data_IF_361033388519
#
_entry.id   IF_361033388519
#
_cell.length_a   1.000
_cell.length_b   1.000
_cell.length_c   1.000
_cell.angle_alpha   90.00
_cell.angle_beta   90.00
_cell.angle_gamma   90.00
#
_symmetry.space_group_name_H-M   'P 1'
#
loop_
_entity.id
_entity.type
_entity.pdbx_description
1 polymer ?
#
# COMPACT_ATOMS: atom_id res chain seq x y z
N UNK A 1 -22.96 -16.59 -48.35
CA UNK A 1 -21.53 -15.89 -47.69
C UNK A 1 -21.53 -15.31 -46.16
N UNK A 2 -20.86 -15.89 -45.89
CA UNK A 2 -20.61 -15.36 -44.54
C UNK A 2 -20.88 -14.18 -43.90
N UNK A 3 -21.63 -13.51 -43.83
CA UNK A 3 -21.47 -11.86 -43.28
C UNK A 3 -20.27 -11.87 -42.03
N UNK A 4 -19.68 -10.77 -42.02
CA UNK A 4 -18.18 -10.98 -41.54
C UNK A 4 -18.72 -9.86 -40.15
N UNK A 5 -19.21 -10.24 -39.84
CA UNK A 5 -19.56 -9.94 -37.68
C UNK A 5 -17.88 -9.58 -36.98
N UNK A 6 -17.52 -9.05 -37.83
CA UNK A 6 -16.49 -8.39 -37.24
C UNK A 6 -16.82 -7.14 -36.68
N UNK A 7 -17.02 -7.09 -35.12
CA UNK A 7 -17.33 -6.04 -34.35
C UNK A 7 -16.33 -5.40 -33.73
N UNK A 8 -15.26 -5.24 -34.60
CA UNK A 8 -14.20 -4.05 -34.38
C UNK A 8 -14.89 -3.57 -33.16
N UNK A 9 -14.80 -3.83 -31.73
CA UNK A 9 -14.54 -3.07 -30.46
C UNK A 9 -13.89 -1.76 -30.75
N UNK A 10 -14.37 -0.79 -32.09
CA UNK A 10 -13.59 0.88 -31.64
C UNK A 10 -13.38 1.36 -30.31
N UNK A 11 -12.43 0.86 -29.73
CA UNK A 11 -12.03 1.65 -28.41
C UNK A 11 -11.97 3.17 -28.79
N UNK A 12 -13.50 3.48 -28.10
CA UNK A 12 -13.75 4.62 -28.39
C UNK A 12 -12.47 5.47 -27.67
N UNK A 13 -12.44 6.78 -27.87
CA UNK A 13 -10.99 7.35 -27.28
C UNK A 13 -11.63 7.51 -25.50
N UNK A 14 -12.52 7.91 -25.36
CA UNK A 14 -13.57 7.32 -24.32
C UNK A 14 -13.44 6.57 -22.88
N UNK A 15 -13.75 5.58 -24.13
CA UNK A 15 -13.83 4.07 -23.24
C UNK A 15 -12.03 3.82 -22.95
N UNK A 16 -11.29 3.78 -24.02
CA UNK A 16 -9.71 3.82 -23.22
C UNK A 16 -9.49 4.75 -22.21
N UNK A 17 -9.90 5.90 -21.79
CA UNK A 17 -9.82 6.96 -20.28
C UNK A 17 -10.88 6.18 -19.00
N UNK A 18 -11.88 5.50 -19.37
CA UNK A 18 -12.48 5.25 -18.59
C UNK A 18 -12.11 3.85 -18.17
N UNK A 19 -11.27 3.19 -18.51
CA UNK A 19 -10.72 1.81 -18.30
C UNK A 19 -9.18 2.13 -17.67
N UNK A 20 -8.43 2.82 -18.20
CA UNK A 20 -7.40 3.65 -17.32
C UNK A 20 -7.81 3.95 -15.73
N UNK A 21 -8.78 5.23 -15.69
CA UNK A 21 -9.12 5.87 -14.87
C UNK A 21 -9.31 4.56 -13.18
N UNK A 22 -10.29 3.76 -14.06
CA UNK A 22 -10.83 2.43 -12.98
C UNK A 22 -9.72 1.71 -12.70
N UNK A 23 -8.84 1.44 -13.33
CA UNK A 23 -7.75 0.52 -13.26
C UNK A 23 -6.74 1.22 -12.12
N UNK A 24 -6.59 2.49 -12.09
CA UNK A 24 -5.72 3.79 -11.23
C UNK A 24 -6.47 3.54 -10.27
N UNK A 25 -7.66 3.56 -10.09
CA UNK A 25 -8.78 3.86 -9.09
C UNK A 25 -8.81 2.29 -8.04
N UNK A 26 -8.69 1.32 -8.96
CA UNK A 26 -8.79 0.00 -7.94
C UNK A 26 -7.48 -0.24 -7.78
N UNK A 27 -6.43 0.31 -8.03
CA UNK A 27 -4.54 0.19 -7.75
C UNK A 27 -4.48 0.77 -6.08
N UNK A 28 -5.12 2.10 -6.75
CA UNK A 28 -5.26 3.30 -5.45
C UNK A 28 -5.86 2.76 -3.63
N UNK A 29 -7.35 1.62 -4.05
CA UNK A 29 -7.79 1.33 -3.35
C UNK A 29 -7.29 0.28 -2.56
N UNK A 30 -6.83 -0.72 -3.68
CA UNK A 30 -5.86 -1.89 -3.25
C UNK A 30 -4.44 -1.77 -1.69
N UNK A 31 -3.48 -0.84 -2.10
CA UNK A 31 -2.52 0.44 -2.02
C UNK A 31 -2.98 0.48 -0.39
N UNK A 32 -3.79 0.92 -0.42
CA UNK A 32 -4.56 1.74 0.95
C UNK A 32 -5.12 0.51 1.58
N UNK A 33 -5.54 -0.38 1.13
CA UNK A 33 -6.05 -1.79 2.09
C UNK A 33 -4.56 -2.38 2.86
N UNK A 34 -3.85 -2.70 1.83
CA UNK A 34 -2.73 -3.18 2.15
C UNK A 34 -1.82 -2.72 3.18
N UNK A 35 -1.90 -1.05 2.62
CA UNK A 35 -1.41 -0.41 3.64
C UNK A 35 -1.85 -0.37 5.48
N UNK A 36 -2.89 -0.34 4.81
CA UNK A 36 -3.84 -0.47 6.54
C UNK A 36 -3.29 -1.97 7.28
N UNK A 37 -3.51 -2.96 6.68
CA UNK A 37 -3.31 -4.86 7.06
C UNK A 37 -2.19 -4.28 7.90
N UNK A 38 -0.67 -3.36 6.99
CA UNK A 38 0.24 -3.60 7.39
C UNK A 38 0.72 -2.68 8.68
N UNK A 39 -0.23 -1.32 9.01
CA UNK A 39 -0.38 -0.92 10.52
C UNK A 39 -1.31 -1.55 11.54
N UNK A 40 -1.84 -2.23 10.99
CA UNK A 40 -2.81 -3.10 12.47
C UNK A 40 -1.53 -4.54 12.29
N UNK A 41 -0.93 -4.81 11.73
CA UNK A 41 -0.10 -6.01 12.00
C UNK A 41 0.94 -5.29 12.59
N UNK A 42 1.61 -4.32 12.56
CA UNK A 42 2.44 -3.50 13.27
C UNK A 42 1.52 -3.12 14.99
N UNK A 43 0.45 -2.80 15.01
CA UNK A 43 -0.21 -2.70 16.08
C UNK A 43 -0.28 -3.69 17.10
N UNK A 44 -0.65 -4.80 16.53
CA UNK A 44 -0.59 -6.59 16.87
C UNK A 44 0.82 -6.69 17.61
N UNK A 45 1.87 -6.35 16.81
CA UNK A 45 3.62 -6.05 17.23
C UNK A 45 3.79 -5.15 18.65
N UNK A 46 3.28 -4.22 18.77
CA UNK A 46 3.09 -3.45 19.71
C UNK A 46 2.50 -3.99 20.90
N UNK A 47 1.66 -4.21 21.02
CA UNK A 47 0.70 -5.23 21.90
C UNK A 47 1.54 -6.05 22.45
N UNK A 48 2.07 -7.29 21.66
CA UNK A 48 2.99 -8.56 22.01
C UNK A 48 4.46 -7.57 22.58
N UNK A 49 4.50 -6.57 21.98
CA UNK A 49 5.63 -6.22 22.96
C UNK A 49 5.34 -4.91 24.43
N UNK A 50 4.13 -4.79 24.48
CA UNK A 50 3.27 -4.06 25.85
C UNK A 50 3.76 -2.42 25.51
N UNK A 51 4.09 -2.32 23.81
CA UNK A 51 4.29 -0.98 23.84
C UNK A 51 3.03 -0.14 23.10
N UNK A 52 1.95 -0.97 23.17
CA UNK A 52 0.68 -0.29 22.27
C UNK A 52 -0.02 0.33 23.17
N UNK A 53 -0.68 1.80 22.13
CA UNK A 53 -0.96 2.97 22.85
C UNK A 53 0.40 3.95 23.29
N UNK A 54 1.29 3.90 22.78
CA UNK A 54 2.91 5.09 22.90
C UNK A 54 2.64 5.67 21.74
N UNK A 55 2.87 6.55 21.73
CA UNK A 55 3.49 7.40 20.91
C UNK A 55 4.74 6.94 20.38
N UNK A 56 4.79 6.61 18.70
CA UNK A 56 6.49 6.34 18.40
C UNK A 56 7.34 7.99 18.44
N UNK A 57 7.07 8.69 18.34
CA UNK A 57 7.48 9.96 17.60
C UNK A 57 7.95 10.82 19.49
N UNK A 58 6.55 11.03 20.38
CA UNK A 58 7.32 11.41 21.58
C UNK A 58 7.59 10.93 22.81
N UNK A 59 7.34 9.19 22.97
CA UNK A 59 6.88 8.86 24.37
C UNK A 59 5.79 8.88 24.78
N UNK A 60 4.73 9.63 24.46
CA UNK A 60 3.59 9.76 25.49
C UNK A 60 2.77 8.87 24.89
N UNK A 61 1.54 8.66 25.83
CA UNK A 61 0.30 7.97 25.36
C UNK A 61 -0.41 8.67 25.23
N UNK A 62 -0.86 7.77 23.96
CA UNK A 62 -2.25 7.89 22.47
C UNK A 62 -3.19 8.01 23.47
N UNK A 63 -3.73 8.82 23.69
CA UNK A 63 -5.76 8.85 24.09
C UNK A 63 -6.78 7.94 23.63
N UNK A 64 -7.02 7.34 24.49
CA UNK A 64 -8.01 6.47 23.76
C UNK A 64 -9.08 6.30 23.06
N UNK A 65 -9.37 7.53 22.95
CA UNK A 65 -10.61 7.50 22.18
C UNK A 65 -9.83 8.10 20.39
N UNK A 66 -8.88 8.02 20.47
CA UNK A 66 -8.11 8.20 19.12
C UNK A 66 -7.89 6.39 19.03
N UNK A 67 -7.48 5.81 19.70
CA UNK A 67 -6.96 4.36 19.63
C UNK A 67 -8.69 3.86 19.20
N UNK A 68 -9.68 4.08 20.09
CA UNK A 68 -10.89 3.56 19.68
C UNK A 68 -11.22 4.09 18.39
N UNK A 69 -10.99 5.31 17.83
CA UNK A 69 -11.43 5.33 16.50
C UNK A 69 -10.34 4.97 15.54
N UNK A 70 -9.36 5.12 15.92
CA UNK A 70 -8.09 4.42 14.74
C UNK A 70 -7.13 3.28 15.57
N UNK A 71 -7.48 2.02 15.81
CA UNK A 71 -6.66 1.04 16.70
C UNK A 71 -5.36 1.11 16.38
N UNK A 72 -4.99 1.33 14.58
CA UNK A 72 -3.71 1.82 14.37
C UNK A 72 -2.84 2.36 14.72
N UNK A 73 -3.24 3.13 15.05
CA UNK A 73 -2.51 4.48 15.31
C UNK A 73 -1.33 4.58 16.19
N UNK A 74 0.01 5.59 15.75
CA UNK A 74 1.25 5.48 16.05
C UNK A 74 1.80 6.40 16.86
N UNK A 75 1.07 8.00 16.36
CA UNK A 75 0.77 8.99 17.00
C UNK A 75 0.10 9.56 17.57
N UNK A 76 0.38 10.75 18.65
CA UNK A 76 -0.60 11.45 19.08
C UNK A 76 -0.98 12.39 17.84
N UNK A 77 -2.08 12.87 17.74
CA UNK A 77 -2.80 14.28 17.28
C UNK A 77 -1.97 15.24 17.24
N UNK A 78 -1.14 15.64 18.61
CA UNK A 78 -0.28 16.62 18.28
C UNK A 78 1.50 15.97 17.38
N UNK A 79 1.78 14.83 17.65
CA UNK A 79 2.90 14.55 17.03
C UNK A 79 2.55 14.46 15.07
N UNK A 80 1.18 13.66 14.93
CA UNK A 80 0.75 13.69 13.72
C UNK A 80 0.92 14.78 12.63
N UNK A 81 0.14 16.14 13.63
CA UNK A 81 0.08 17.60 13.05
C UNK A 81 1.50 17.90 12.43
N UNK A 82 2.44 17.48 13.33
CA UNK A 82 3.84 18.12 13.48
C UNK A 82 4.39 17.24 12.26
N UNK A 83 4.03 16.37 12.01
CA UNK A 83 4.74 15.40 11.13
C UNK A 83 3.96 15.93 9.36
N UNK A 84 3.13 15.92 10.01
CA UNK A 84 2.12 16.28 8.35
C UNK A 84 2.67 17.77 8.15
N UNK A 85 2.88 18.79 8.95
CA UNK A 85 3.54 19.94 8.44
C UNK A 85 4.98 20.04 7.72
N UNK A 86 5.91 18.84 8.39
CA UNK A 86 7.22 19.15 7.68
C UNK A 86 7.29 18.18 6.99
N UNK A 87 6.71 17.21 6.53
CA UNK A 87 6.76 15.95 5.43
C UNK A 87 5.48 16.07 4.88
N UNK A 88 4.35 16.26 4.62
CA UNK A 88 3.64 16.73 4.19
C UNK A 88 2.57 15.38 4.02
N UNK A 89 1.87 14.85 3.09
CA UNK A 89 1.16 13.61 3.82
C UNK A 89 1.66 12.39 3.41
N UNK A 90 3.31 12.06 3.73
CA UNK A 90 3.73 10.82 4.13
C UNK A 90 3.34 10.55 5.21
N UNK A 91 3.52 9.02 5.39
CA UNK A 91 3.25 8.46 6.29
C UNK A 91 4.26 8.40 7.18
N UNK A 92 4.34 8.07 8.71
CA UNK A 92 5.25 7.94 9.90
C UNK A 92 5.42 6.58 9.63
N UNK A 93 6.80 5.88 9.22
CA UNK A 93 7.27 4.60 9.31
C UNK A 93 8.61 5.06 9.89
N UNK A 94 8.92 4.07 10.91
CA UNK A 94 10.05 4.00 11.33
C UNK A 94 10.67 3.25 10.21
N UNK A 95 12.31 3.86 10.28
CA UNK A 95 13.55 3.53 9.06
C UNK A 95 13.54 1.72 9.55
N UNK A 96 13.70 0.90 10.49
CA UNK A 96 13.63 -0.32 10.63
C UNK A 96 12.71 -1.11 10.09
N UNK A 97 11.48 -0.33 9.97
CA UNK A 97 10.27 -1.36 9.59
C UNK A 97 10.35 -0.91 8.17
N UNK A 98 10.33 -2.60 7.63
CA UNK A 98 10.71 -2.79 6.04
C UNK A 98 9.13 -2.68 5.87
N UNK A 99 8.22 -1.77 5.83
CA UNK A 99 7.13 -1.67 5.12
C UNK A 99 7.12 -1.94 3.41
N UNK A 100 5.86 -2.60 2.82
CA UNK A 100 5.61 -2.81 1.61
C UNK A 100 5.66 -1.16 0.83
N UNK A 101 5.81 -0.19 1.33
CA UNK A 101 6.13 1.21 0.66
C UNK A 101 7.20 1.03 -0.15
N UNK A 102 7.30 0.92 -1.22
CA UNK A 102 8.45 1.13 -2.31
C UNK A 102 9.48 -0.16 -2.12
N UNK A 103 8.84 -1.24 -3.34
CA UNK A 103 10.32 -2.19 -3.69
C UNK A 103 11.58 -1.25 -3.69
N UNK A 104 12.22 -1.57 -3.11
CA UNK A 104 13.75 -1.94 -3.14
C UNK A 104 13.19 -3.24 -4.09
N UNK A 105 12.86 -2.90 -5.09
CA UNK A 105 13.46 -4.13 -6.04
C UNK A 105 14.86 -3.19 -6.29
N UNK A 106 16.02 -3.98 -5.57
CA UNK A 106 17.05 -4.00 -5.95
C UNK A 106 17.36 -4.79 -6.87
N UNK A 107 17.28 -4.43 -7.98
CA UNK A 107 17.70 -5.55 -9.45
C UNK A 107 19.31 -6.25 -9.25
N UNK A 108 19.30 -7.34 -7.80
CA UNK A 108 20.36 -7.86 -7.34
C UNK A 108 20.03 -9.12 -7.01
N UNK A 109 18.78 -9.41 -6.97
CA UNK A 109 18.63 -10.79 -6.95
C UNK A 109 18.41 -12.01 -7.90
N UNK A 110 18.99 -12.94 -7.97
CA UNK A 110 19.43 -13.99 -8.88
C UNK A 110 18.33 -14.03 -10.28
N UNK A 111 18.21 -13.88 -11.79
CA UNK A 111 17.87 -14.67 -12.66
C UNK A 111 18.11 -15.93 -12.53
N UNK A 112 16.98 -16.72 -11.86
CA UNK A 112 16.53 -18.06 -12.76
C UNK A 112 15.52 -18.08 -14.00
N UNK A 113 16.48 -17.73 -15.01
CA UNK A 113 15.66 -17.59 -16.63
C UNK A 113 15.62 -19.44 -16.29
N UNK A 114 14.24 -19.74 -16.28
CA UNK A 114 13.52 -20.68 -16.47
C UNK A 114 13.51 -21.12 -18.32
N UNK A 115 14.51 -21.98 -18.75
CA UNK A 115 14.40 -22.23 -19.80
C UNK A 115 13.27 -23.11 -20.31
N UNK A 116 12.33 -23.39 -20.62
CA UNK A 116 11.60 -23.98 -21.34
C UNK A 116 12.40 -24.95 -22.46
N UNK A 117 12.48 -26.30 -22.00
CA UNK A 117 13.26 -27.02 -22.95
C UNK A 117 11.97 -27.06 -23.73
N UNK A 118 12.19 -26.89 -25.33
CA UNK A 118 11.37 -26.71 -26.73
C UNK A 118 11.69 -28.90 -26.61
N UNK A 119 10.43 -29.17 -26.08
CA UNK A 119 9.99 -30.77 -26.52
C UNK A 119 9.65 -30.73 -27.87
N UNK A 120 10.95 -31.33 -28.30
CA UNK A 120 10.84 -31.39 -30.08
C UNK A 120 9.79 -32.41 -29.96
N UNK A 121 8.53 -32.22 -31.18
CA UNK A 121 7.92 -33.87 -31.57
C UNK A 121 7.43 -33.13 -32.56
#
# INVERSE_FOLDING_TARGET
PEGSEASGSGMHQGDAGSDAYDRDFALSVLAKEQDALYEIEQALRRIDRGAYGICEMSGKSIPQARLEAIPFARLTVECQAQWEKEYGNRRFRPSNEVGFAGGNYSDDDDSETVSLDEDDD
#
